data_IF_604808689662
#
_entry.id   IF_604808689662
#
_cell.length_a   1.000
_cell.length_b   1.000
_cell.length_c   1.000
_cell.angle_alpha   90.00
_cell.angle_beta   90.00
_cell.angle_gamma   90.00
#
_symmetry.space_group_name_H-M   'P 1'
#
loop_
_entity.id
_entity.type
_entity.pdbx_description
1 polymer ?
#
# COMPACT_ATOMS: atom_id res chain seq x y z
N UNK A 1 -36.48 85.53 -19.20
CA UNK A 1 -36.09 83.99 -19.08
C UNK A 1 -34.16 84.19 -19.58
N UNK A 2 -33.46 83.98 -18.83
CA UNK A 2 -32.42 83.55 -19.03
C UNK A 2 -32.26 82.86 -20.04
N UNK A 3 -31.40 82.43 -21.37
CA UNK A 3 -31.50 82.09 -22.39
C UNK A 3 -30.37 80.88 -21.71
N UNK A 4 -31.05 79.55 -21.81
CA UNK A 4 -30.45 78.58 -21.37
C UNK A 4 -28.90 78.33 -22.37
N UNK A 5 -28.03 78.05 -21.75
CA UNK A 5 -26.53 77.83 -22.27
C UNK A 5 -26.28 76.21 -23.21
N UNK A 6 -26.95 75.82 -23.99
CA UNK A 6 -27.14 74.64 -24.72
C UNK A 6 -25.70 74.25 -25.03
N UNK A 7 -24.64 75.09 -24.96
CA UNK A 7 -23.14 74.38 -25.04
C UNK A 7 -22.68 73.92 -23.61
N UNK A 8 -22.58 74.42 -22.81
CA UNK A 8 -22.38 74.10 -22.00
C UNK A 8 -22.98 72.76 -21.22
N UNK A 9 -24.44 72.95 -21.25
CA UNK A 9 -25.29 71.55 -20.86
C UNK A 9 -24.88 70.83 -21.88
N UNK A 10 -24.73 70.50 -23.22
CA UNK A 10 -24.05 69.16 -23.94
C UNK A 10 -22.87 69.15 -23.61
N UNK A 11 -22.22 69.69 -23.14
CA UNK A 11 -21.00 69.36 -22.64
C UNK A 11 -20.56 68.74 -21.46
N UNK A 12 -21.28 68.94 -20.41
CA UNK A 12 -21.77 68.39 -19.33
C UNK A 12 -22.78 66.82 -19.26
N UNK A 13 -23.40 66.97 -20.42
CA UNK A 13 -23.94 65.33 -20.52
C UNK A 13 -22.68 64.72 -21.70
N UNK A 14 -21.89 64.84 -22.17
CA UNK A 14 -20.79 64.25 -22.56
C UNK A 14 -20.08 63.61 -21.37
N UNK A 15 -19.47 63.99 -20.77
CA UNK A 15 -19.05 64.31 -19.50
C UNK A 15 -19.23 63.21 -18.70
N UNK A 16 -20.73 63.41 -18.32
CA UNK A 16 -21.47 62.40 -17.72
C UNK A 16 -21.47 60.77 -18.36
N UNK A 17 -22.01 60.89 -19.46
CA UNK A 17 -21.85 59.68 -20.63
C UNK A 17 -20.80 59.12 -20.38
N UNK A 18 -19.82 59.89 -20.44
CA UNK A 18 -18.02 59.27 -20.65
C UNK A 18 -17.93 58.38 -19.05
N UNK A 19 -18.22 59.05 -18.60
CA UNK A 19 -17.86 58.55 -17.32
C UNK A 19 -18.52 57.49 -16.44
N UNK A 20 -20.22 57.40 -16.93
CA UNK A 20 -21.24 56.45 -16.72
C UNK A 20 -20.60 55.24 -17.90
N UNK A 21 -20.62 55.24 -18.38
CA UNK A 21 -19.89 54.42 -19.50
C UNK A 21 -18.22 53.81 -19.23
N UNK A 22 -17.46 54.36 -18.66
CA UNK A 22 -16.59 53.70 -17.91
C UNK A 22 -16.56 52.83 -17.02
N UNK A 23 -17.23 53.84 -15.76
CA UNK A 23 -17.65 53.41 -14.76
C UNK A 23 -18.75 51.65 -15.11
N UNK A 24 -19.17 51.48 -15.94
CA UNK A 24 -20.20 50.33 -16.58
C UNK A 24 -18.84 49.56 -17.19
N UNK A 25 -18.29 49.81 -17.90
CA UNK A 25 -16.98 48.65 -18.57
C UNK A 25 -15.97 48.49 -17.22
N UNK A 26 -15.94 49.54 -16.17
CA UNK A 26 -14.83 48.88 -15.20
C UNK A 26 -15.50 48.03 -14.12
N UNK A 27 -16.66 48.15 -13.93
CA UNK A 27 -17.75 47.12 -13.21
C UNK A 27 -17.93 46.03 -13.84
N UNK A 28 -18.08 45.72 -15.22
CA UNK A 28 -18.03 44.27 -16.33
C UNK A 28 -16.45 43.79 -16.11
N UNK A 29 -15.39 44.61 -15.94
CA UNK A 29 -14.00 44.29 -15.89
C UNK A 29 -13.59 43.55 -14.26
N UNK A 30 -14.13 44.33 -13.60
CA UNK A 30 -14.24 43.71 -12.40
C UNK A 30 -15.08 42.38 -12.01
N UNK A 31 -16.53 42.35 -12.49
CA UNK A 31 -16.57 40.94 -12.85
C UNK A 31 -15.88 40.02 -13.57
N UNK A 32 -15.60 40.25 -14.59
CA UNK A 32 -14.87 39.33 -15.51
C UNK A 32 -13.91 38.84 -14.26
N UNK A 33 -12.61 39.84 -13.78
CA UNK A 33 -11.65 39.36 -13.15
C UNK A 33 -11.70 38.29 -12.18
N UNK A 34 -13.30 39.09 -11.12
CA UNK A 34 -13.95 37.84 -10.38
C UNK A 34 -13.85 36.12 -10.56
N UNK A 35 -14.54 36.48 -11.54
CA UNK A 35 -14.78 35.06 -12.32
C UNK A 35 -13.65 34.44 -13.03
N UNK A 36 -12.46 34.69 -13.42
CA UNK A 36 -11.53 34.79 -13.97
C UNK A 36 -10.26 33.98 -12.59
N UNK A 37 -10.69 34.83 -11.40
CA UNK A 37 -9.88 34.30 -10.56
C UNK A 37 -10.26 33.14 -9.67
N UNK A 38 -11.59 32.32 -9.86
CA UNK A 38 -12.06 32.00 -8.90
C UNK A 38 -12.06 30.59 -10.08
N UNK A 39 -11.76 30.73 -11.22
CA UNK A 39 -11.74 29.10 -11.86
C UNK A 39 -10.38 29.40 -12.19
N UNK A 40 -9.64 29.85 -11.67
CA UNK A 40 -8.41 29.39 -11.44
C UNK A 40 -7.73 28.59 -10.63
N UNK A 41 -8.76 29.44 -9.31
CA UNK A 41 -8.45 28.58 -7.97
C UNK A 41 -9.33 27.49 -7.90
N UNK A 42 -10.24 27.44 -8.43
CA UNK A 42 -11.17 26.04 -8.78
C UNK A 42 -10.07 24.90 -9.75
N UNK A 43 -9.53 25.38 -10.62
CA UNK A 43 -8.52 24.49 -11.41
C UNK A 43 -7.55 24.04 -10.50
N UNK A 44 -7.04 24.77 -9.38
CA UNK A 44 -5.78 24.72 -8.99
C UNK A 44 -5.68 23.74 -7.28
N UNK A 45 -7.75 23.87 -7.05
CA UNK A 45 -8.22 23.07 -6.05
C UNK A 45 -8.42 21.38 -6.55
N UNK A 46 -8.61 21.32 -7.73
CA UNK A 46 -9.20 20.23 -8.68
C UNK A 46 -7.62 19.35 -8.54
N UNK A 47 -6.86 19.78 -9.29
CA UNK A 47 -5.40 19.27 -8.75
C UNK A 47 -5.20 18.31 -7.53
N UNK A 48 -5.09 19.58 -6.47
CA UNK A 48 -4.71 19.52 -5.13
C UNK A 48 -5.22 18.20 -4.63
N UNK A 49 -6.98 18.14 -4.98
CA UNK A 49 -7.66 17.33 -4.45
C UNK A 49 -7.00 15.71 -4.98
N UNK A 50 -6.87 16.00 -6.35
CA UNK A 50 -6.53 14.62 -7.18
C UNK A 50 -5.23 14.32 -6.70
N UNK A 51 -3.79 15.15 -6.59
CA UNK A 51 -2.96 14.63 -5.65
C UNK A 51 -3.21 13.76 -4.43
N UNK A 52 -4.24 14.65 -3.17
CA UNK A 52 -4.49 13.92 -2.43
C UNK A 52 -5.11 12.36 -2.43
N UNK A 53 -5.99 12.26 -3.32
CA UNK A 53 -6.86 10.88 -3.89
C UNK A 53 -5.69 10.22 -3.99
N UNK A 54 -4.75 10.43 -4.75
CA UNK A 54 -3.65 9.32 -5.25
C UNK A 54 -2.93 9.10 -4.45
N UNK A 55 -2.61 9.85 -3.38
CA UNK A 55 -1.87 9.91 -2.02
C UNK A 55 -2.93 8.56 -1.41
N UNK A 56 -3.80 8.73 -1.04
CA UNK A 56 -4.98 8.24 -0.07
C UNK A 56 -4.94 6.49 -0.97
N UNK A 57 -5.20 6.58 -2.50
CA UNK A 57 -5.52 5.41 -2.45
C UNK A 57 -4.06 4.50 -2.86
N UNK A 58 -2.81 4.89 -2.70
CA UNK A 58 -1.82 4.51 -2.36
C UNK A 58 -1.49 3.77 -1.04
N UNK A 59 -1.81 4.84 0.06
CA UNK A 59 -1.73 4.70 1.42
C UNK A 59 -3.09 3.25 1.72
N UNK A 60 -3.76 3.60 0.66
CA UNK A 60 -5.27 2.71 1.03
C UNK A 60 -4.56 0.82 0.33
N UNK A 61 -3.68 1.08 -1.01
CA UNK A 61 -3.17 -0.09 -1.29
C UNK A 61 -2.17 -0.75 -0.79
N UNK A 62 -1.10 0.02 0.08
CA UNK A 62 0.10 -0.84 0.61
C UNK A 62 -0.75 -1.21 2.13
N UNK A 63 -2.00 -0.67 2.97
CA UNK A 63 -2.55 -1.02 4.16
C UNK A 63 -3.21 -2.37 3.36
N UNK A 64 -4.03 -2.47 2.77
CA UNK A 64 -4.42 -3.75 1.82
C UNK A 64 -3.36 -4.62 1.93
N UNK A 65 -2.23 -4.27 1.57
CA UNK A 65 -1.32 -5.60 1.46
C UNK A 65 -0.81 -5.99 2.69
N UNK A 66 -0.20 -5.30 3.64
CA UNK A 66 -0.30 -5.48 4.80
C UNK A 66 -1.76 -6.11 5.75
N UNK A 67 -2.72 -5.78 5.54
CA UNK A 67 -3.55 -7.05 5.85
C UNK A 67 -3.85 -8.20 5.47
N UNK A 68 -3.33 -8.79 4.28
CA UNK A 68 -3.25 -9.63 3.29
C UNK A 68 -2.27 -10.31 4.10
N UNK A 69 -0.89 -9.57 4.14
CA UNK A 69 0.08 -10.85 5.37
C UNK A 69 -0.52 -10.99 6.54
N UNK A 70 -0.80 -10.18 7.08
CA UNK A 70 -1.25 -10.45 8.46
C UNK A 70 -1.81 -11.65 8.61
N UNK A 71 -3.23 -11.75 7.53
CA UNK A 71 -3.95 -12.74 8.09
C UNK A 71 -3.18 -14.32 7.68
N UNK A 72 -2.26 -14.12 6.61
CA UNK A 72 -1.64 -15.11 5.80
C UNK A 72 -0.68 -15.67 6.92
N UNK A 73 0.00 -14.50 7.70
CA UNK A 73 0.85 -15.08 9.44
C UNK A 73 -0.52 -15.65 9.85
N UNK A 74 -1.53 -15.52 10.39
CA UNK A 74 -2.46 -15.95 11.35
C UNK A 74 -2.99 -17.49 10.41
N UNK A 75 -2.87 -17.45 9.01
CA UNK A 75 -2.94 -18.71 8.61
C UNK A 75 -1.92 -20.08 9.32
N UNK A 76 -0.87 -19.31 8.96
CA UNK A 76 0.39 -20.60 9.30
C UNK A 76 0.64 -20.63 10.57
N UNK A 77 -0.05 -19.99 11.33
CA UNK A 77 0.41 -20.27 12.92
C UNK A 77 -0.86 -21.34 13.21
N UNK A 78 -1.83 -21.62 12.28
CA UNK A 78 -2.96 -23.10 12.87
C UNK A 78 -2.19 -24.46 12.30
N UNK A 79 -1.37 -24.24 11.66
CA UNK A 79 -0.55 -25.06 10.84
C UNK A 79 0.48 -25.78 12.06
N UNK A 80 -0.14 -27.07 12.46
CA UNK A 80 1.12 -27.89 13.45
C UNK A 80 1.46 -29.53 13.52
N UNK A 81 1.02 -29.74 12.28
CA UNK A 81 1.38 -31.38 12.05
C UNK A 81 2.03 -31.43 10.93
N UNK A 82 3.35 -31.87 10.82
CA UNK A 82 4.34 -32.01 9.97
C UNK A 82 3.57 -33.45 8.83
N UNK A 83 2.96 -32.72 7.92
CA UNK A 83 2.76 -33.43 6.70
C UNK A 83 2.72 -32.69 5.58
N UNK A 84 2.30 -33.52 4.25
CA UNK A 84 3.26 -33.33 2.91
C UNK A 84 2.30 -32.27 2.58
N UNK A 85 0.77 -31.93 3.35
CA UNK A 85 -0.01 -31.39 2.39
C UNK A 85 0.05 -29.84 3.18
N UNK A 86 0.32 -29.94 4.20
CA UNK A 86 0.17 -28.72 5.48
C UNK A 86 1.59 -28.21 4.68
N UNK A 87 2.85 -28.69 4.84
CA UNK A 87 3.84 -27.94 4.09
C UNK A 87 3.97 -27.08 2.99
N UNK A 88 3.09 -28.08 2.14
CA UNK A 88 2.82 -27.53 0.65
C UNK A 88 1.69 -26.18 0.70
N UNK A 89 1.38 -26.51 1.86
CA UNK A 89 0.11 -25.21 2.35
C UNK A 89 0.79 -23.99 2.73
N UNK A 90 1.56 -24.28 3.96
CA UNK A 90 2.27 -23.29 4.37
C UNK A 90 3.45 -22.72 3.65
N UNK A 91 4.37 -23.38 2.47
CA UNK A 91 5.16 -22.24 1.36
C UNK A 91 4.58 -22.10 0.68
N UNK A 92 2.79 -22.27 0.39
CA UNK A 92 1.88 -20.84 -0.93
C UNK A 92 1.95 -19.87 0.71
N UNK A 93 1.03 -19.68 1.45
CA UNK A 93 1.12 -18.58 2.47
C UNK A 93 2.06 -18.12 2.34
N UNK A 94 3.19 -18.23 2.80
CA UNK A 94 4.50 -17.64 2.19
C UNK A 94 5.12 -17.13 1.49
N UNK A 95 5.12 -17.77 0.32
CA UNK A 95 5.07 -17.15 -1.35
C UNK A 95 4.32 -15.85 -1.33
N UNK A 96 2.62 -16.17 -0.99
CA UNK A 96 1.93 -14.93 -0.50
C UNK A 96 1.93 -13.42 -0.13
N UNK A 97 3.30 -13.88 0.56
CA UNK A 97 3.65 -13.16 1.93
C UNK A 97 4.30 -12.15 1.31
N UNK A 98 5.38 -13.03 0.65
CA UNK A 98 6.57 -12.65 0.28
C UNK A 98 6.17 -11.64 -1.09
N UNK A 99 5.30 -12.09 -2.11
CA UNK A 99 4.51 -11.39 -2.84
C UNK A 99 3.67 -10.13 -2.55
N UNK A 100 3.16 -10.29 -1.62
CA UNK A 100 3.22 -8.69 -1.01
C UNK A 100 3.43 -7.92 -0.29
N UNK A 101 5.00 -8.81 0.16
CA UNK A 101 5.48 -7.35 0.65
C UNK A 101 6.68 -7.14 -0.37
N UNK A 102 6.76 -7.55 -1.47
CA UNK A 102 7.88 -7.39 -2.78
C UNK A 102 6.18 -5.96 -3.36
N UNK A 103 5.15 -6.58 -3.38
CA UNK A 103 4.12 -5.23 -4.02
C UNK A 103 4.03 -4.38 -3.14
N UNK A 104 4.39 -4.15 -1.67
CA UNK A 104 4.76 -2.95 -1.30
C UNK A 104 5.72 -2.23 -0.88
N UNK A 105 6.98 -2.93 -1.40
CA UNK A 105 8.43 -2.23 -1.73
C UNK A 105 8.21 -1.92 -3.30
N UNK A 106 7.40 -2.15 -4.14
CA UNK A 106 7.01 -1.72 -5.29
C UNK A 106 6.36 0.01 -5.41
N UNK A 107 5.16 -0.12 -4.00
CA UNK A 107 3.68 0.56 -3.78
C UNK A 107 5.08 2.17 -3.41
N UNK A 108 6.04 1.45 -2.38
CA UNK A 108 6.60 2.42 -1.48
C UNK A 108 7.60 3.26 -2.51
N UNK A 109 8.24 2.50 -3.46
CA UNK A 109 9.46 3.03 -4.35
C UNK A 109 8.46 3.97 -5.37
N UNK A 110 7.14 4.16 -5.53
CA UNK A 110 6.65 4.84 -5.93
C UNK A 110 5.85 6.48 -5.82
N UNK A 111 6.22 6.61 -4.57
CA UNK A 111 5.95 8.06 -3.42
C UNK A 111 6.13 9.22 -4.39
N UNK A 112 5.62 9.83 -4.51
CA UNK A 112 6.13 11.23 -5.20
C UNK A 112 6.29 12.21 -4.14
N UNK A 113 6.00 11.81 -2.69
CA UNK A 113 6.57 13.02 -1.83
C UNK A 113 6.91 12.15 -0.25
N UNK A 114 7.87 12.33 0.31
CA UNK A 114 8.79 12.04 1.54
C UNK A 114 7.67 12.10 2.42
N UNK A 115 7.14 11.22 3.28
CA UNK A 115 6.47 11.31 4.40
C UNK A 115 6.87 10.72 5.31
N UNK A 116 6.72 10.80 6.40
CA UNK A 116 7.37 9.83 7.69
C UNK A 116 6.76 8.96 7.64
N UNK A 117 5.18 8.63 7.18
CA UNK A 117 3.97 7.47 7.18
C UNK A 117 4.78 6.70 6.31
N UNK A 118 5.68 6.78 5.29
CA UNK A 118 6.26 6.11 4.17
C UNK A 118 7.60 5.48 4.62
N UNK A 119 8.62 6.05 5.53
CA UNK A 119 9.13 5.83 6.03
C UNK A 119 8.67 4.30 7.18
N UNK A 120 8.03 4.75 8.21
CA UNK A 120 7.33 3.61 8.70
C UNK A 120 6.50 2.33 7.74
N UNK A 121 6.02 2.37 6.86
CA UNK A 121 5.81 1.55 5.73
C UNK A 121 6.97 0.30 5.33
N UNK A 122 8.14 1.62 4.91
CA UNK A 122 9.49 0.58 4.50
C UNK A 122 10.10 -0.51 5.55
N UNK A 123 9.77 0.33 6.99
CA UNK A 123 10.32 -0.01 8.37
C UNK A 123 9.37 -1.36 8.73
N UNK A 124 8.37 -1.37 8.82
CA UNK A 124 7.05 -2.45 8.43
C UNK A 124 7.44 -3.97 8.15
N UNK A 125 7.93 -3.44 6.48
CA UNK A 125 7.97 -4.43 4.99
C UNK A 125 9.53 -4.84 5.42
N UNK A 126 10.60 -4.45 5.78
CA UNK A 126 11.16 -4.82 6.39
C UNK A 126 11.52 -5.78 7.23
N UNK A 127 10.39 -5.53 8.21
CA UNK A 127 10.41 -6.11 9.44
C UNK A 127 9.53 -7.87 8.94
N UNK A 128 8.58 -7.34 8.11
CA UNK A 128 8.06 -8.26 7.49
C UNK A 128 8.42 -9.24 6.70
N UNK A 129 9.66 -9.00 5.93
CA UNK A 129 10.34 -9.67 5.02
C UNK A 129 11.73 -10.55 6.37
N UNK A 130 11.80 -9.96 6.58
CA UNK A 130 12.81 -10.64 7.97
C UNK A 130 11.81 -11.46 8.80
N UNK A 131 10.53 -11.30 9.00
CA UNK A 131 9.73 -12.36 9.71
C UNK A 131 9.64 -13.76 9.02
N UNK A 132 9.10 -13.40 7.50
CA UNK A 132 9.07 -14.65 6.49
C UNK A 132 10.10 -15.74 6.15
N UNK A 133 11.53 -14.86 6.06
CA UNK A 133 12.81 -15.35 6.44
C UNK A 133 13.30 -16.44 7.54
N UNK A 134 12.45 -16.22 8.63
CA UNK A 134 12.72 -16.16 10.03
C UNK A 134 11.64 -17.96 10.24
N UNK A 135 10.76 -17.82 9.20
CA UNK A 135 9.42 -18.87 9.30
C UNK A 135 10.02 -19.72 8.68
N UNK A 136 10.07 -19.51 7.38
CA UNK A 136 11.01 -20.34 6.35
C UNK A 136 11.95 -21.45 6.80
N UNK A 137 12.95 -20.87 7.54
CA UNK A 137 14.14 -21.60 8.15
C UNK A 137 13.47 -22.13 9.22
N UNK A 138 12.83 -21.95 10.27
CA UNK A 138 11.74 -23.02 11.56
C UNK A 138 11.20 -23.83 10.45
N UNK A 139 10.51 -23.63 8.99
CA UNK A 139 9.66 -24.52 8.74
C UNK A 139 10.67 -25.90 8.12
N UNK A 140 11.69 -25.15 7.23
CA UNK A 140 13.00 -26.48 7.07
C UNK A 140 14.11 -27.08 8.03
N UNK A 141 13.99 -26.43 9.20
CA UNK A 141 14.21 -27.19 10.57
C UNK A 141 13.60 -27.79 10.67
N UNK A 142 12.33 -27.77 11.32
CA UNK A 142 11.40 -28.78 11.83
C UNK A 142 10.89 -29.82 10.06
N UNK A 143 10.85 -29.79 9.14
CA UNK A 143 11.64 -30.49 8.31
C UNK A 143 12.51 -31.67 8.41
N UNK A 144 14.10 -30.96 8.76
CA UNK A 144 15.03 -31.87 8.76
C UNK A 144 14.73 -32.67 10.23
N UNK A 145 14.31 -32.08 11.41
CA UNK A 145 14.17 -32.73 12.66
C UNK A 145 13.32 -33.85 12.41
N UNK A 146 12.64 -33.96 11.65
CA UNK A 146 11.56 -35.09 11.14
C UNK A 146 12.16 -36.13 10.79
N UNK A 147 12.74 -35.57 9.59
CA UNK A 147 13.56 -36.63 8.86
C UNK A 147 14.32 -37.34 9.34
N UNK A 148 15.24 -36.50 10.29
CA UNK A 148 16.05 -37.25 11.50
C UNK A 148 15.52 -38.05 12.23
N UNK A 149 14.16 -37.94 13.02
CA UNK A 149 13.78 -38.66 13.79
C UNK A 149 13.05 -39.88 13.07
N UNK A 150 12.81 -40.28 11.87
CA UNK A 150 12.37 -41.39 11.37
C UNK A 150 13.51 -42.13 10.89
N UNK A 151 14.86 -41.68 10.58
CA UNK A 151 16.17 -42.02 10.34
C UNK A 151 16.58 -43.32 11.74
N UNK A 152 16.39 -42.37 12.66
CA UNK A 152 16.50 -42.99 13.82
C UNK A 152 15.71 -44.42 14.43
N UNK A 153 14.00 -43.57 14.14
CA UNK A 153 13.21 -45.05 14.34
C UNK A 153 13.69 -45.98 13.67
N UNK A 154 14.31 -45.38 11.56
CA UNK A 154 14.25 -47.10 11.09
C UNK A 154 15.61 -47.43 11.57
N UNK A 155 16.39 -47.25 12.09
CA UNK A 155 17.76 -47.62 12.69
C UNK A 155 17.63 -48.09 13.82
N UNK A 156 16.40 -47.96 14.87
CA UNK A 156 16.71 -48.74 16.26
C UNK A 156 15.14 -50.30 15.46
N UNK A 157 14.53 -49.66 14.44
CA UNK A 157 13.64 -51.30 14.14
C UNK A 157 14.97 -52.13 13.63
N UNK A 158 15.43 -51.68 12.77
CA UNK A 158 16.73 -52.10 12.41
C UNK A 158 17.72 -52.91 13.02
N UNK A 159 18.16 -52.79 13.85
CA UNK A 159 18.60 -53.14 15.40
C UNK A 159 17.57 -53.83 15.94
N UNK A 160 16.64 -53.94 16.36
CA UNK A 160 16.17 -54.75 17.07
C UNK A 160 15.30 -55.83 16.63
N UNK A 161 15.29 -55.53 15.25
CA UNK A 161 15.29 -57.26 14.15
C UNK A 161 16.02 -57.92 14.22
N UNK A 162 17.88 -57.00 14.00
CA UNK A 162 19.16 -57.77 13.84
C UNK A 162 19.50 -58.66 15.37
N UNK A 163 18.81 -57.81 16.39
CA UNK A 163 19.20 -58.38 17.90
C UNK A 163 18.02 -59.66 18.21
N UNK A 164 17.16 -59.32 17.05
CA UNK A 164 15.72 -60.44 17.31
C UNK A 164 16.53 -62.15 16.86
N UNK A 165 17.14 -61.31 15.62
CA UNK A 165 17.28 -62.48 14.86
C UNK A 165 18.76 -63.50 15.21
N UNK A 166 19.22 -62.44 15.67
CA UNK A 166 20.71 -62.94 16.86
C UNK A 166 20.66 -64.08 18.33
N UNK A 167 19.06 -63.35 18.49
CA UNK A 167 18.64 -64.26 19.59
C UNK A 167 17.98 -65.29 19.66
N UNK A 168 17.29 -65.08 18.03
CA UNK A 168 16.47 -66.31 17.65
C UNK A 168 17.31 -67.13 16.63
N UNK A 169 18.48 -67.04 17.11
CA UNK A 169 19.94 -67.54 15.75
C UNK A 169 19.58 -68.49 15.13
N UNK A 170 19.89 -68.70 14.23
CA UNK A 170 20.43 -70.18 13.08
C UNK A 170 20.59 -71.15 13.72
N UNK A 171 20.86 -71.35 15.05
CA UNK A 171 21.29 -72.22 15.96
C UNK A 171 20.27 -72.89 16.74
N UNK A 172 19.36 -72.61 16.98
CA UNK A 172 17.82 -72.65 17.44
C UNK A 172 17.13 -73.96 17.10
N UNK A 173 17.76 -75.63 18.41
CA UNK A 173 16.98 -76.37 17.99
C UNK A 173 15.38 -76.22 18.84
#
# INVERSE_FOLDING_TARGET
MKPINAVEIRSSYTKFILNFLFLTLFSIFCIYLFFAASDYEYALLDKKVKEAEKLSYLRKDINTNFDLIQVRFKELTQYRDYNANEMSKQGILLGDIQTANNRIKDLISRKTEDSPSFDLYGKLNNNVGAMADLQDSLIKSRGDIQRYKEQINDCQRANQSAANRIRNGRYGR
#
